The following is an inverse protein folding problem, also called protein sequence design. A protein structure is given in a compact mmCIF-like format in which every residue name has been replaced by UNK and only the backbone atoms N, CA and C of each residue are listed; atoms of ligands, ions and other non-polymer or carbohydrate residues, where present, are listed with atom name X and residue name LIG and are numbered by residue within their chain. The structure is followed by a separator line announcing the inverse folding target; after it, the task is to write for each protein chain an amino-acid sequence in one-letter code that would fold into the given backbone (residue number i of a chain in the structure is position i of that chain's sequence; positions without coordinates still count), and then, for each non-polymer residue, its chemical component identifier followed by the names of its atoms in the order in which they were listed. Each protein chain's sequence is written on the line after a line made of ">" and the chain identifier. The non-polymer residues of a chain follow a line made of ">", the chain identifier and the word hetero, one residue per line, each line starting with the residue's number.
data_IF_020304788214
#
_entry.id   IF_020304788214
#
_cell.length_a   1.000
_cell.length_b   1.000
_cell.length_c   1.000
_cell.angle_alpha   90.00
_cell.angle_beta   90.00
_cell.angle_gamma   90.00
#
_symmetry.space_group_name_H-M   'P 1'
#
loop_
_entity.id
_entity.type
_entity.pdbx_description
1 polymer ?
#
# COMPACT_ATOMS: atom_id res chain seq x y z
N UNK A 1 10.97 -9.59 41.86
CA UNK A 1 11.13 -9.94 40.46
C UNK A 1 12.05 -8.76 39.79
N UNK A 2 13.53 -9.86 39.45
CA UNK A 2 14.64 -8.96 38.70
C UNK A 2 14.64 -8.24 37.53
N UNK A 3 14.71 -7.19 37.30
CA UNK A 3 14.46 -6.72 35.96
C UNK A 3 15.25 -7.39 35.45
N UNK A 4 14.69 -7.74 33.97
CA UNK A 4 15.51 -8.42 33.07
C UNK A 4 16.67 -7.33 31.73
N UNK A 5 17.66 -7.59 31.71
CA UNK A 5 17.67 -6.33 30.93
C UNK A 5 17.92 -7.43 29.68
N UNK A 6 18.55 -7.22 28.55
CA UNK A 6 18.59 -7.48 27.14
C UNK A 6 19.89 -6.85 26.50
N UNK A 7 20.18 -7.62 25.85
CA UNK A 7 21.44 -7.27 24.79
C UNK A 7 20.63 -6.85 23.14
N UNK A 8 20.77 -5.60 22.75
CA UNK A 8 20.48 -5.28 21.61
C UNK A 8 22.08 -4.72 20.79
N UNK A 9 22.11 -5.10 19.54
CA UNK A 9 22.91 -4.21 18.83
C UNK A 9 22.57 -2.99 18.56
N UNK A 10 24.02 -2.13 18.73
CA UNK A 10 23.33 -0.42 18.61
C UNK A 10 23.40 -0.25 16.84
N UNK A 11 22.90 -0.88 15.81
CA UNK A 11 22.94 -0.69 14.86
C UNK A 11 21.32 -1.57 14.27
N UNK A 12 20.65 -2.07 15.11
CA UNK A 12 19.44 -2.24 15.29
C UNK A 12 18.30 -1.46 15.73
N UNK A 13 18.71 -0.68 16.82
CA UNK A 13 18.40 0.36 17.60
C UNK A 13 18.18 1.81 16.21
N UNK A 14 19.42 2.02 15.84
CA UNK A 14 19.84 2.69 14.39
C UNK A 14 18.83 2.89 13.69
N UNK A 15 18.30 1.19 12.93
CA UNK A 15 17.47 0.76 12.03
C UNK A 15 15.90 1.28 12.24
N UNK A 16 15.67 0.87 13.72
CA UNK A 16 14.60 1.06 14.32
C UNK A 16 14.27 2.69 14.27
N UNK A 17 15.06 3.37 14.60
CA UNK A 17 15.04 4.75 14.69
C UNK A 17 14.77 5.74 12.89
N UNK A 18 15.41 4.94 12.47
CA UNK A 18 15.26 5.74 10.86
C UNK A 18 13.81 4.69 10.24
N UNK A 19 13.90 3.77 10.47
CA UNK A 19 12.20 3.40 10.63
C UNK A 19 10.99 3.95 10.39
N UNK A 20 11.28 4.66 12.12
CA UNK A 20 10.45 5.54 12.73
C UNK A 20 10.65 6.61 11.73
N UNK A 21 11.27 6.96 10.86
CA UNK A 21 11.09 8.64 9.98
C UNK A 21 11.93 9.22 11.17
N UNK A 22 12.89 9.14 12.68
CA UNK A 22 13.07 10.00 13.46
C UNK A 22 14.64 10.69 13.46
N UNK A 23 14.19 11.74 13.23
CA UNK A 23 16.04 12.56 13.07
C UNK A 23 16.75 11.81 14.62
N UNK A 24 17.41 12.30 14.56
CA UNK A 24 18.46 12.09 16.11
C UNK A 24 17.97 12.97 17.55
N UNK A 25 17.82 14.76 16.90
CA UNK A 25 16.81 15.06 18.21
C UNK A 25 15.54 14.22 18.83
N UNK A 26 14.81 14.05 17.59
CA UNK A 26 13.63 13.46 18.04
C UNK A 26 13.52 12.20 18.94
N UNK A 27 14.37 11.41 18.61
CA UNK A 27 15.03 9.64 18.80
C UNK A 27 15.43 9.96 20.52
N UNK A 28 16.51 11.07 20.85
CA UNK A 28 16.82 11.66 21.94
C UNK A 28 16.03 12.28 22.97
N UNK A 29 15.20 12.99 22.31
CA UNK A 29 13.56 13.30 23.36
C UNK A 29 13.00 12.16 23.55
N UNK A 30 12.68 11.21 22.91
CA UNK A 30 11.57 10.36 23.13
C UNK A 30 12.15 9.16 23.60
N UNK A 31 13.00 8.70 23.61
CA UNK A 31 14.07 8.17 24.33
C UNK A 31 15.17 8.41 24.98
N UNK A 32 15.17 8.91 26.33
CA UNK A 32 16.22 9.16 26.80
C UNK A 32 17.66 8.72 26.68
N UNK A 33 17.39 7.49 27.11
CA UNK A 33 18.43 6.71 27.25
C UNK A 33 18.68 5.99 25.90
N UNK A 34 18.34 6.38 25.21
CA UNK A 34 19.00 5.79 24.02
C UNK A 34 20.71 5.92 23.27
N UNK A 35 20.84 6.83 23.91
CA UNK A 35 22.60 7.74 23.82
C UNK A 35 23.61 6.49 24.66
N UNK A 36 22.66 6.16 26.33
CA UNK A 36 23.45 5.12 26.40
C UNK A 36 23.37 3.35 26.38
N UNK A 37 22.03 3.43 25.34
CA UNK A 37 22.07 2.63 25.05
C UNK A 37 22.98 2.14 23.50
N UNK A 38 23.12 3.03 22.81
CA UNK A 38 23.52 3.13 21.32
C UNK A 38 25.79 2.98 21.79
N UNK A 39 25.60 3.45 23.55
CA UNK A 39 27.19 3.99 23.37
C UNK A 39 27.66 2.75 24.40
N UNK A 40 26.59 1.36 24.15
CA UNK A 40 26.89 0.36 25.51
C UNK A 40 27.00 0.85 26.80
N UNK A 41 26.83 1.78 27.35
CA UNK A 41 26.85 2.48 28.71
C UNK A 41 25.80 1.57 29.12
N UNK A 42 24.57 1.65 29.06
CA UNK A 42 23.56 0.30 29.50
C UNK A 42 22.71 -0.41 28.90
N UNK A 43 21.91 -1.08 29.34
CA UNK A 43 21.29 -2.04 28.61
C UNK A 43 19.84 -1.79 28.36
N UNK A 44 19.15 -1.70 27.77
CA UNK A 44 17.82 -1.56 28.23
C UNK A 44 16.93 -2.79 28.86
N UNK A 45 15.74 -2.59 29.37
CA UNK A 45 15.10 -3.37 30.14
C UNK A 45 13.96 -4.32 28.90
N UNK A 46 13.90 -5.00 29.21
CA UNK A 46 12.86 -6.04 28.29
C UNK A 46 12.17 -4.95 28.03
N UNK A 47 11.64 -4.28 28.97
CA UNK A 47 9.79 -3.29 28.97
C UNK A 47 10.36 -2.44 28.53
N UNK A 48 11.46 -1.49 28.45
CA UNK A 48 12.12 -0.69 27.39
C UNK A 48 12.41 -1.22 26.39
N UNK A 49 12.90 -2.35 26.18
CA UNK A 49 12.77 -2.31 24.18
C UNK A 49 11.69 -2.58 23.85
N UNK A 50 10.62 -3.18 24.62
CA UNK A 50 8.95 -3.64 24.05
C UNK A 50 8.50 -2.18 23.64
N UNK A 51 8.93 -1.18 24.56
CA UNK A 51 8.00 0.34 24.40
C UNK A 51 9.09 1.01 23.53
N UNK A 52 10.20 0.77 23.30
CA UNK A 52 11.17 1.21 22.29
C UNK A 52 10.48 0.56 20.44
N UNK A 53 10.26 -0.69 20.75
CA UNK A 53 9.75 -1.02 19.39
C UNK A 53 8.34 -0.68 18.90
N UNK A 54 7.46 -0.67 20.10
CA UNK A 54 5.85 0.25 19.59
C UNK A 54 6.27 1.60 19.08
N UNK A 55 6.93 2.22 19.68
CA UNK A 55 7.13 3.78 19.68
C UNK A 55 7.93 3.48 18.29
N UNK A 56 8.63 3.05 17.68
CA UNK A 56 9.24 3.06 16.57
C UNK A 56 8.96 2.34 15.32
N UNK A 57 7.41 1.74 15.86
CA UNK A 57 6.42 0.51 14.69
C UNK A 57 7.55 -0.86 14.35
N UNK A 58 8.59 -1.02 15.20
CA UNK A 58 9.77 -2.09 14.81
C UNK A 58 9.04 -2.84 15.26
N UNK A 59 9.24 -4.33 14.56
CA UNK A 59 8.52 -5.47 15.26
C UNK A 59 9.57 -6.20 15.76
N UNK A 60 8.88 -6.34 16.86
CA UNK A 60 9.85 -6.93 18.35
C UNK A 60 11.05 -7.45 18.11
N UNK A 61 10.09 -8.77 17.79
CA UNK A 61 11.62 -9.95 17.28
C UNK A 61 12.94 -9.31 16.24
N UNK A 62 12.25 -8.68 15.49
CA UNK A 62 13.71 -8.11 14.75
C UNK A 62 14.73 -7.23 15.01
N UNK A 63 14.54 -6.41 16.90
CA UNK A 63 15.59 -6.41 17.80
C UNK A 63 16.18 -7.28 18.21
N UNK A 64 16.08 -8.17 17.83
CA UNK A 64 17.32 -9.32 18.20
C UNK A 64 17.70 -10.29 17.26
N UNK A 65 17.81 -10.05 15.67
CA UNK A 65 18.47 -10.05 14.50
C UNK A 65 20.15 -9.79 14.66
N UNK A 66 21.01 -10.78 14.29
CA UNK A 66 22.13 -10.16 14.23
C UNK A 66 23.20 -8.86 13.68
N UNK A 67 22.34 -8.54 12.56
CA UNK A 67 21.76 -7.24 11.56
C UNK A 67 20.58 -6.88 11.56
N UNK A 68 21.01 -5.52 11.11
CA UNK A 68 19.54 -4.85 10.70
C UNK A 68 19.17 -5.62 9.60
N UNK A 69 17.54 -5.40 9.52
CA UNK A 69 16.75 -6.40 8.43
C UNK A 69 16.87 -5.22 6.88
N UNK A 70 17.24 -5.65 5.61
CA UNK A 70 16.70 -5.33 4.73
C UNK A 70 15.46 -4.85 4.15
N UNK A 71 14.82 -4.06 4.38
CA UNK A 71 13.07 -3.92 3.99
C UNK A 71 13.64 -3.65 2.73
N UNK A 72 12.93 -3.66 1.68
CA UNK A 72 12.40 -3.47 0.46
C UNK A 72 10.76 -3.67 0.30
N UNK A 73 10.17 -3.03 -0.25
CA UNK A 73 8.50 -3.05 -0.85
C UNK A 73 8.60 -4.12 -1.55
N UNK A 74 7.83 -5.20 -0.86
CA UNK A 74 7.76 -6.98 -1.31
C UNK A 74 7.40 -6.60 -2.85
N UNK A 75 6.81 -5.59 -3.74
CA UNK A 75 5.68 -5.66 -4.78
C UNK A 75 6.73 -4.68 -5.71
N UNK A 76 6.58 -4.96 -7.10
CA UNK A 76 6.95 -4.02 -7.56
C UNK A 76 6.59 -2.27 -7.37
N UNK A 77 8.15 -1.71 -7.08
CA UNK A 77 7.36 -0.08 -7.24
C UNK A 77 7.17 0.86 -8.70
N UNK A 78 6.22 1.30 -8.55
CA UNK A 78 6.29 1.76 -10.25
C UNK A 78 6.08 3.49 -9.65
N UNK A 79 5.90 4.01 -8.87
CA UNK A 79 6.14 5.43 -8.14
C UNK A 79 7.06 6.04 -9.11
N UNK A 80 6.72 7.13 -9.62
CA UNK A 80 7.62 8.01 -10.07
C UNK A 80 8.36 9.23 -8.90
N UNK A 81 9.05 8.85 -7.59
CA UNK A 81 9.58 9.12 -7.17
C UNK A 81 10.62 10.61 -7.86
N UNK A 82 9.98 12.00 -7.76
CA UNK A 82 10.91 12.73 -8.34
C UNK A 82 12.05 12.64 -7.37
N UNK A 83 13.39 13.02 -7.95
CA UNK A 83 15.06 12.62 -7.74
C UNK A 83 15.08 13.25 -6.74
N UNK A 84 14.79 13.62 -5.76
CA UNK A 84 15.19 13.72 -4.48
C UNK A 84 15.49 12.88 -3.73
N UNK A 85 16.59 12.82 -3.20
CA UNK A 85 17.01 12.00 -1.97
C UNK A 85 16.47 10.57 -1.08
N UNK A 86 16.22 10.00 -2.29
CA UNK A 86 14.94 8.74 -1.52
C UNK A 86 14.81 8.41 -0.58
N UNK A 87 14.59 8.77 0.62
CA UNK A 87 14.33 8.05 1.81
C UNK A 87 13.59 6.47 1.63
N UNK A 88 13.89 5.28 2.28
CA UNK A 88 13.59 4.38 1.60
C UNK A 88 11.86 4.66 2.18
N UNK A 89 11.21 3.08 1.65
CA UNK A 89 10.22 3.25 2.30
C UNK A 89 9.26 3.30 3.70
N UNK A 90 8.64 4.04 3.48
CA UNK A 90 8.43 3.92 5.28
C UNK A 90 7.89 3.12 5.93
N UNK A 91 7.81 2.93 7.45
CA UNK A 91 6.88 1.60 7.96
C UNK A 91 5.82 2.03 7.67
N UNK A 92 5.22 3.02 7.04
CA UNK A 92 3.78 2.63 7.34
C UNK A 92 3.02 2.47 6.27
N UNK A 93 3.97 2.42 5.16
CA UNK A 93 4.12 2.01 3.52
C UNK A 93 3.97 0.13 4.25
N UNK A 94 4.61 -0.25 4.24
CA UNK A 94 5.72 -1.04 4.36
C UNK A 94 4.68 -2.06 5.39
N UNK A 95 3.96 -1.43 6.57
CA UNK A 95 2.79 -2.24 7.40
C UNK A 95 1.73 -2.46 6.92
N UNK A 96 1.28 -1.50 5.86
CA UNK A 96 -0.34 -1.73 5.29
C UNK A 96 0.15 -2.40 4.01
N UNK A 97 1.15 -2.83 3.32
CA UNK A 97 1.67 -3.53 2.12
C UNK A 97 1.45 -5.27 2.40
N UNK A 98 2.11 -5.44 4.06
CA UNK A 98 1.93 -6.93 4.76
C UNK A 98 0.79 -7.03 5.73
N UNK A 99 0.28 -6.17 5.88
CA UNK A 99 -1.09 -6.15 6.34
C UNK A 99 -2.21 -6.60 5.36
N UNK A 100 -2.02 -5.98 3.88
CA UNK A 100 -2.99 -6.66 2.90
C UNK A 100 -2.32 -7.74 2.39
N UNK A 101 -1.37 -8.43 1.72
CA UNK A 101 -0.69 -9.32 1.63
C UNK A 101 -1.74 -10.60 3.21
N UNK A 102 -1.09 -10.47 3.91
CA UNK A 102 -1.75 -11.70 4.96
C UNK A 102 -2.89 -12.04 4.37
N UNK A 103 -3.82 -10.74 4.23
CA UNK A 103 -5.54 -11.09 4.42
C UNK A 103 -6.26 -11.69 3.01
N UNK A 104 -5.14 -11.20 1.92
CA UNK A 104 -5.05 -11.85 0.45
C UNK A 104 -4.74 -13.24 0.71
N UNK A 105 -3.46 -13.52 1.18
CA UNK A 105 -3.42 -14.99 1.13
C UNK A 105 -4.36 -15.57 2.06
N UNK A 106 -4.90 -15.20 3.51
CA UNK A 106 -5.85 -16.01 4.22
C UNK A 106 -7.22 -15.77 3.38
N UNK A 107 -7.39 -14.76 2.75
CA UNK A 107 -8.79 -14.90 1.68
C UNK A 107 -8.66 -16.46 1.19
N UNK A 108 -7.49 -15.90 -0.15
CA UNK A 108 -6.86 -16.88 -0.90
C UNK A 108 -7.25 -18.51 -0.61
N UNK A 109 -6.73 -18.95 0.25
CA UNK A 109 -6.62 -20.21 1.24
C UNK A 109 -8.04 -20.85 1.46
N UNK A 110 -9.06 -19.48 2.19
CA UNK A 110 -10.30 -19.87 2.31
C UNK A 110 -11.34 -19.85 0.68
N UNK A 111 -11.39 -19.47 0.05
CA UNK A 111 -11.65 -19.28 -1.08
C UNK A 111 -11.20 -20.34 -2.00
N UNK A 112 -10.08 -21.03 -2.12
CA UNK A 112 -9.84 -22.42 -2.61
C UNK A 112 -10.61 -23.27 -2.06
N UNK A 113 -10.55 -23.30 -0.68
CA UNK A 113 -10.92 -24.32 -0.09
C UNK A 113 -12.76 -24.64 0.15
N UNK A 114 -13.11 -22.93 0.11
CA UNK A 114 -14.40 -23.20 -0.81
C UNK A 114 -14.80 -23.64 -2.52
N UNK A 115 -14.02 -23.53 -3.25
CA UNK A 115 -13.94 -24.37 -4.92
C UNK A 115 -14.14 -22.55 -5.76
N UNK A 116 -13.31 -21.99 -5.16
CA UNK A 116 -13.66 -20.30 -6.00
C UNK A 116 -13.02 -20.87 -7.19
N UNK A 117 -13.18 -20.42 -8.75
CA UNK A 117 -12.64 -20.72 -9.70
C UNK A 117 -11.74 -19.23 -9.86
N UNK A 118 -10.64 -19.41 -10.66
CA UNK A 118 -10.13 -18.58 -11.12
C UNK A 118 -10.87 -16.87 -11.99
N UNK A 119 -10.34 -15.97 -11.81
CA UNK A 119 -11.31 -14.41 -12.08
C UNK A 119 -10.60 -14.00 -13.75
N UNK A 120 -11.72 -14.12 -14.76
CA UNK A 120 -11.45 -14.47 -15.84
C UNK A 120 -10.59 -12.88 -16.41
N UNK A 121 -10.62 -12.02 -16.25
CA UNK A 121 -10.30 -10.73 -16.25
C UNK A 121 -8.51 -10.26 -15.57
N UNK A 122 -8.60 -11.28 -14.82
CA UNK A 122 -7.11 -10.81 -14.13
C UNK A 122 -6.04 -11.72 -15.12
N UNK A 123 -5.00 -10.67 -15.59
CA UNK A 123 -4.03 -10.88 -16.12
C UNK A 123 -4.36 -11.42 -17.75
N UNK A 124 -5.64 -10.95 -18.23
CA UNK A 124 -6.36 -10.98 -19.46
C UNK A 124 -5.61 -10.21 -20.48
N UNK A 125 -5.09 -9.29 -19.81
CA UNK A 125 -4.32 -7.95 -21.08
C UNK A 125 -3.13 -7.92 -21.43
N UNK A 126 -2.69 -7.14 -22.26
CA UNK A 126 -0.94 -6.77 -22.31
C UNK A 126 -0.80 -5.56 -22.34
N UNK A 127 -0.17 -4.81 -22.18
CA UNK A 127 0.13 -3.26 -22.45
C UNK A 127 0.12 -3.16 -23.90
N UNK A 128 0.17 -3.79 -24.40
CA UNK A 128 -0.04 -3.40 -26.01
C UNK A 128 -1.82 -3.49 -26.58
N UNK A 129 -2.31 -3.75 -26.11
CA UNK A 129 -4.26 -3.66 -26.35
C UNK A 129 -4.38 -2.68 -25.89
N UNK A 130 -5.02 -1.55 -26.57
CA UNK A 130 -5.57 -0.42 -26.84
C UNK A 130 -6.27 0.18 -25.47
N UNK A 131 -5.85 0.83 -24.72
CA UNK A 131 -6.62 1.58 -23.09
C UNK A 131 -8.18 2.03 -23.71
N UNK A 132 -8.54 2.46 -24.61
CA UNK A 132 -10.38 2.45 -24.90
C UNK A 132 -10.70 1.11 -24.92
N UNK A 133 -9.98 0.24 -25.97
CA UNK A 133 -10.85 -1.02 -25.50
C UNK A 133 -10.81 -1.44 -24.27
N UNK A 134 -9.92 -1.71 -23.54
CA UNK A 134 -9.78 -2.19 -22.29
C UNK A 134 -10.79 -1.29 -21.36
N UNK A 135 -10.73 -0.35 -21.36
CA UNK A 135 -11.88 0.64 -20.65
C UNK A 135 -13.56 0.10 -20.77
N UNK A 136 -13.55 0.20 -22.33
CA UNK A 136 -14.93 -0.28 -22.56
C UNK A 136 -14.96 -1.44 -21.90
N UNK A 137 -14.39 -2.56 -22.09
CA UNK A 137 -14.84 -3.95 -20.89
C UNK A 137 -14.81 -3.72 -19.23
N UNK A 138 -13.93 -2.92 -18.98
CA UNK A 138 -13.78 -2.52 -17.70
C UNK A 138 -15.70 -1.56 -17.45
N UNK A 139 -15.86 -0.72 -17.94
CA UNK A 139 -16.83 0.16 -17.72
C UNK A 139 -18.79 -0.80 -18.14
N UNK A 140 -18.41 -1.89 -18.88
CA UNK A 140 -19.60 -2.74 -18.57
C UNK A 140 -19.29 -3.71 -17.89
N UNK A 141 -18.48 -4.55 -17.20
CA UNK A 141 -17.93 -4.91 -16.09
C UNK A 141 -18.67 -4.30 -14.94
N UNK A 142 -17.89 -2.85 -14.57
CA UNK A 142 -18.52 -2.14 -13.46
C UNK A 142 -19.56 -1.51 -13.53
N UNK A 143 -20.39 -1.97 -14.82
CA UNK A 143 -21.78 -0.76 -14.66
C UNK A 143 -21.55 0.47 -14.79
N UNK A 144 -20.42 1.00 -15.19
CA UNK A 144 -20.48 2.21 -15.10
C UNK A 144 -21.21 2.87 -15.87
N UNK A 145 -21.84 4.34 -15.46
CA UNK A 145 -22.89 4.73 -16.24
C UNK A 145 -24.62 4.36 -16.38
N UNK A 146 -24.80 3.30 -15.97
CA UNK A 146 -26.20 2.99 -15.43
C UNK A 146 -26.39 3.08 -14.48
N UNK A 147 -25.93 4.50 -13.15
CA UNK A 147 -26.49 4.99 -12.00
C UNK A 147 -25.45 6.09 -12.18
N UNK A 148 -26.32 7.74 -12.18
CA UNK A 148 -25.71 8.61 -11.68
C UNK A 148 -25.77 8.67 -10.01
N UNK A 149 -24.37 8.70 -9.45
CA UNK A 149 -24.37 9.00 -8.53
C UNK A 149 -24.26 10.52 -7.62
N UNK A 150 -25.20 10.31 -6.50
CA UNK A 150 -25.33 11.95 -6.45
C UNK A 150 -24.10 13.13 -5.75
N UNK A 151 -23.46 12.10 -5.08
CA UNK A 151 -21.99 12.51 -4.86
C UNK A 151 -20.96 11.69 -4.54
N UNK A 152 -20.05 12.06 -4.31
CA UNK A 152 -18.65 11.54 -4.46
C UNK A 152 -18.24 10.08 -3.57
N UNK A 153 -18.89 9.95 -2.49
CA UNK A 153 -18.99 9.25 -1.57
C UNK A 153 -19.72 7.88 -2.31
N UNK A 154 -21.27 8.72 -2.31
CA UNK A 154 -21.75 7.21 -3.23
C UNK A 154 -21.44 6.89 -4.45
N UNK A 155 -20.53 7.72 -5.11
CA UNK A 155 -19.90 6.96 -6.05
C UNK A 155 -18.69 5.92 -5.63
N UNK A 156 -18.06 6.22 -4.51
CA UNK A 156 -16.71 5.78 -4.28
C UNK A 156 -17.35 4.33 -3.93
N UNK A 157 -18.59 4.03 -3.15
CA UNK A 157 -19.15 3.23 -2.28
C UNK A 157 -20.03 2.24 -3.34
N UNK A 158 -20.67 2.68 -4.39
CA UNK A 158 -21.19 2.06 -5.10
C UNK A 158 -19.88 1.26 -6.30
N UNK A 159 -18.75 2.02 -6.54
CA UNK A 159 -17.60 1.48 -6.91
C UNK A 159 -17.00 0.08 -6.82
N UNK A 160 -17.05 0.88 -4.79
CA UNK A 160 -16.01 -0.55 -4.29
C UNK A 160 -16.62 -1.83 -4.12
N UNK A 161 -18.57 -1.77 -3.80
CA UNK A 161 -19.16 -2.66 -3.86
C UNK A 161 -19.48 -4.15 -5.64
N UNK A 162 -19.43 -2.83 -6.60
CA UNK A 162 -19.22 -3.34 -7.61
C UNK A 162 -17.98 -4.31 -7.65
N UNK A 163 -16.97 -3.84 -7.63
CA UNK A 163 -15.32 -4.01 -7.59
C UNK A 163 -15.36 -5.64 -6.93
N UNK A 164 -16.07 -5.39 -5.58
CA UNK A 164 -15.96 -6.54 -4.49
C UNK A 164 -16.76 -8.18 -5.24
N UNK A 165 -18.25 -7.19 -5.84
CA UNK A 165 -18.96 -8.33 -6.50
C UNK A 165 -18.27 -9.36 -7.89
N UNK A 166 -17.13 -8.73 -8.57
CA UNK A 166 -16.32 -9.54 -9.30
C UNK A 166 -15.32 -10.41 -8.48
N UNK A 167 -14.96 -10.65 -7.15
CA UNK A 167 -14.45 -11.10 -6.53
C UNK A 167 -12.88 -10.83 -6.02
N UNK A 168 -12.85 -8.88 -5.69
CA UNK A 168 -11.54 -8.44 -5.78
C UNK A 168 -11.81 -7.91 -4.16
N UNK A 169 -11.02 -7.96 -3.46
CA UNK A 169 -11.07 -7.51 -2.25
C UNK A 169 -10.57 -6.20 -2.40
N UNK A 170 -11.45 -5.40 -1.72
CA UNK A 170 -11.67 -3.57 -1.81
C UNK A 170 -10.99 -2.98 -0.76
N UNK A 171 -10.15 -2.38 0.01
CA UNK A 171 -9.67 -1.84 1.21
C UNK A 171 -9.40 -0.54 1.05
N UNK A 172 -9.98 0.49 1.90
CA UNK A 172 -9.88 1.72 2.19
C UNK A 172 -9.54 2.15 3.33
N UNK A 173 -8.31 2.18 3.48
CA UNK A 173 -7.96 3.21 4.79
C UNK A 173 -7.33 4.13 4.19
N UNK A 174 -7.04 5.28 5.66
CA UNK A 174 -6.29 6.23 5.86
C UNK A 174 -5.47 6.05 6.82
N UNK A 175 -5.48 4.60 7.66
CA UNK A 175 -4.65 4.63 8.80
C UNK A 175 -3.81 3.19 8.30
N UNK A 176 -2.71 2.94 9.56
CA UNK A 176 -2.30 1.63 9.41
C UNK A 176 -2.96 0.58 10.17
N UNK A 177 -3.89 -0.29 9.52
CA UNK A 177 -4.14 -1.25 10.09
C UNK A 177 -5.43 -0.73 11.35
N UNK A 178 -6.01 0.63 11.49
CA UNK A 178 -6.76 1.18 12.03
C UNK A 178 -6.00 1.58 13.38
N UNK A 179 -5.01 1.85 13.28
CA UNK A 179 -4.45 2.92 14.02
C UNK A 179 -4.54 4.09 14.11
N UNK A 180 -5.11 5.01 14.22
CA UNK A 180 -5.34 6.63 13.94
C UNK A 180 -4.05 7.32 14.16
N UNK A 181 -2.88 7.03 14.81
CA UNK A 181 -2.19 7.62 15.22
C UNK A 181 -1.18 7.81 14.23
N UNK A 182 -1.03 6.44 13.06
CA UNK A 182 -0.31 6.12 12.25
C UNK A 182 -1.21 6.33 10.88
N UNK A 183 -1.24 7.79 10.34
CA UNK A 183 -2.05 8.32 8.88
C UNK A 183 -0.87 8.10 8.08
N UNK A 184 -1.66 7.54 6.93
CA UNK A 184 -0.85 7.01 5.57
C UNK A 184 -0.78 8.60 4.87
N UNK A 185 0.16 8.32 4.26
CA UNK A 185 0.48 9.74 3.61
C UNK A 185 0.15 9.63 1.90
N UNK A 186 -1.24 10.47 1.37
CA UNK A 186 -0.81 10.09 0.19
C UNK A 186 0.13 11.02 -0.76
N UNK A 187 0.87 11.73 -0.34
CA UNK A 187 2.17 11.70 -1.35
C UNK A 187 3.55 10.86 -1.54
N UNK A 188 3.35 10.13 -0.59
CA UNK A 188 4.08 8.59 -0.53
C UNK A 188 3.57 7.39 -1.54
N UNK A 189 2.07 7.55 -1.54
CA UNK A 189 1.63 6.48 -2.11
C UNK A 189 0.29 6.68 -2.13
N UNK A 190 -0.21 6.30 -3.03
CA UNK A 190 -2.09 6.49 -3.10
C UNK A 190 -2.84 5.26 -3.70
N UNK A 191 -2.25 3.97 -3.97
CA UNK A 191 -2.83 2.88 -3.77
C UNK A 191 -1.62 1.85 -4.18
N UNK A 192 -2.01 0.34 -4.20
CA UNK A 192 -1.82 -0.74 -4.78
C UNK A 192 -2.51 -1.77 -5.01
N UNK A 193 -2.05 -2.54 -5.94
CA UNK A 193 -2.89 -3.69 -6.39
C UNK A 193 -1.66 -5.14 -5.99
N UNK A 194 -2.67 -5.95 -5.78
CA UNK A 194 -2.44 -7.21 -5.05
C UNK A 194 -2.35 -7.96 -6.19
N UNK A 195 -1.86 -8.75 -7.57
CA UNK A 195 -2.18 -9.57 -8.55
C UNK A 195 -2.38 -11.07 -7.70
N UNK A 196 -3.63 -11.51 -7.69
CA UNK A 196 -3.85 -13.09 -7.58
C UNK A 196 -5.00 -13.62 -8.32
N UNK A 197 -5.04 -14.86 -8.93
CA UNK A 197 -6.25 -15.32 -10.29
C UNK A 197 -7.52 -15.52 -8.95
N UNK A 198 -6.92 -15.81 -7.83
CA UNK A 198 -8.51 -16.43 -7.04
C UNK A 198 -8.56 -14.81 -6.36
N UNK A 199 -7.74 -14.35 -5.71
CA UNK A 199 -7.75 -13.79 -4.66
C UNK A 199 -7.15 -12.08 -4.89
N UNK A 200 -7.63 -11.51 -5.82
CA UNK A 200 -7.06 -10.01 -6.61
C UNK A 200 -7.13 -9.16 -5.19
N UNK A 201 -6.37 -8.17 -4.97
CA UNK A 201 -6.78 -7.04 -4.02
C UNK A 201 -6.20 -5.77 -4.16
N UNK A 202 -7.07 -4.52 -4.09
CA UNK A 202 -6.94 -3.30 -4.22
C UNK A 202 -6.52 -2.88 -3.22
N UNK A 203 -5.90 -1.98 -2.53
CA UNK A 203 -5.78 -0.98 -1.34
C UNK A 203 -5.86 0.26 -2.31
N UNK A 204 -6.54 1.55 -1.52
CA UNK A 204 -6.95 2.84 -1.68
C UNK A 204 -6.28 3.77 -0.24
N UNK A 205 -5.23 4.60 -0.66
CA UNK A 205 -4.96 5.41 0.11
C UNK A 205 -6.40 6.43 0.81
N UNK A 206 -7.26 5.94 2.03
CA UNK A 206 -8.54 6.56 2.36
C UNK A 206 -8.10 8.33 3.19
N UNK A 207 -6.72 8.64 3.06
CA UNK A 207 -6.41 9.93 3.23
C UNK A 207 -6.30 10.87 2.08
N UNK A 208 -6.28 10.64 1.21
CA UNK A 208 -6.38 11.15 -0.56
C UNK A 208 -8.32 11.57 -0.07
N UNK A 209 -8.42 12.84 -1.24
CA UNK A 209 -9.25 13.22 -1.89
C UNK A 209 -10.44 12.22 -2.29
N UNK A 210 -11.67 12.30 -2.18
CA UNK A 210 -12.78 11.34 -3.04
C UNK A 210 -12.39 11.19 -4.29
N UNK A 211 -12.45 12.02 -4.84
CA UNK A 211 -11.84 12.12 -6.46
C UNK A 211 -10.95 11.38 -6.69
N UNK A 212 -9.59 11.84 -5.94
CA UNK A 212 -8.16 10.59 -6.10
C UNK A 212 -8.62 9.29 -5.92
N UNK A 213 -9.37 8.76 -4.44
CA UNK A 213 -9.80 7.75 -4.35
C UNK A 213 -10.30 6.89 -5.29
N UNK A 214 -11.24 7.12 -5.95
CA UNK A 214 -11.86 6.53 -6.76
C UNK A 214 -11.29 6.50 -8.47
N UNK A 215 -10.52 7.67 -8.76
CA UNK A 215 -9.19 7.05 -9.94
C UNK A 215 -8.21 6.01 -9.67
N UNK A 216 -7.29 6.41 -8.45
CA UNK A 216 -6.70 5.10 -7.72
C UNK A 216 -7.50 3.71 -7.80
N UNK A 217 -9.00 3.81 -7.22
CA UNK A 217 -9.18 2.46 -7.67
C UNK A 217 -9.51 1.56 -8.83
N UNK A 218 -9.95 2.62 -10.09
CA UNK A 218 -9.71 2.26 -11.45
C UNK A 218 -8.29 2.32 -11.69
N UNK A 219 -7.47 3.04 -11.48
CA UNK A 219 -5.69 2.40 -11.65
C UNK A 219 -5.44 1.54 -11.47
N UNK A 220 -5.63 1.32 -10.07
CA UNK A 220 -4.99 -0.28 -9.25
C UNK A 220 -5.94 -1.64 -10.04
N UNK A 221 -6.80 -1.49 -10.93
CA UNK A 221 -8.07 -2.02 -11.11
C UNK A 221 -7.74 -2.20 -12.43
N UNK A 222 -6.95 -1.33 -13.27
CA UNK A 222 -6.18 -1.73 -14.31
C UNK A 222 -4.85 -2.25 -14.21
N UNK A 223 -4.21 -2.65 -13.29
CA UNK A 223 -3.02 -3.61 -13.20
C UNK A 223 -3.66 -5.07 -12.68
N UNK A 224 -4.72 -4.96 -12.22
CA UNK A 224 -4.88 -6.08 -11.81
C UNK A 224 -5.42 -7.13 -13.34
N UNK A 225 -5.94 -6.33 -14.68
CA UNK A 225 -6.33 -6.54 -15.72
C UNK A 225 -4.86 -6.71 -16.35
N UNK A 226 -3.37 -6.53 -16.11
CA UNK A 226 -2.44 -6.97 -17.08
C UNK A 226 -1.53 -8.19 -15.62
N UNK A 227 -2.48 -8.72 -15.02
CA UNK A 227 -2.12 -9.54 -14.08
C UNK A 227 -0.52 -9.06 -12.85
N UNK A 228 -0.65 -7.86 -13.05
CA UNK A 228 1.02 -6.95 -12.26
C UNK A 228 0.35 -6.67 -10.60
N UNK A 229 1.13 -7.32 -10.06
CA UNK A 229 1.02 -6.44 -8.40
C UNK A 229 1.63 -4.93 -9.08
N UNK A 230 1.06 -4.14 -8.64
CA UNK A 230 1.94 -3.15 -8.20
C UNK A 230 1.98 -1.84 -7.32
N UNK A 231 3.16 -0.89 -6.86
CA UNK A 231 3.05 0.24 -5.98
C UNK A 231 3.01 1.31 -7.22
N UNK A 232 1.38 2.31 -6.76
CA UNK A 232 1.07 3.05 -7.59
C UNK A 232 1.43 4.76 -6.62
N UNK A 233 1.83 5.65 -7.66
CA UNK A 233 2.22 7.04 -7.59
C UNK A 233 0.89 7.98 -8.63
N UNK A 234 -0.19 7.84 -8.35
CA UNK A 234 -1.36 8.24 -9.63
C UNK A 234 -0.84 9.71 -9.51
N UNK A 235 0.26 10.25 -10.43
CA UNK A 235 1.11 11.59 -10.47
C UNK A 235 0.48 11.78 -12.30
N UNK A 236 -1.38 12.44 -12.15
CA UNK A 236 -1.91 12.84 -13.69
C UNK A 236 -0.64 13.30 -14.60
N UNK A 237 0.42 13.64 -14.01
CA UNK A 237 1.19 14.84 -15.13
C UNK A 237 2.76 13.73 -15.23
N UNK A 238 2.86 12.34 -15.31
CA UNK A 238 3.74 12.07 -14.84
C UNK A 238 4.55 11.54 -16.95
N UNK A 239 5.11 12.63 -17.14
CA UNK A 239 5.85 12.63 -18.79
C UNK A 239 7.07 11.39 -18.31
N UNK A 240 7.09 10.94 -17.45
CA UNK A 240 8.38 10.13 -17.14
C UNK A 240 8.46 9.03 -16.38
N UNK A 241 7.09 8.35 -16.62
CA UNK A 241 6.61 7.12 -15.89
C UNK A 241 6.67 6.07 -16.59
N UNK A 242 6.94 4.68 -15.88
CA UNK A 242 6.97 3.57 -16.96
C UNK A 242 5.92 3.41 -17.80
N UNK A 243 5.79 2.88 -18.93
CA UNK A 243 5.13 3.01 -19.85
C UNK A 243 3.95 1.85 -19.52
N UNK A 244 3.46 1.32 -18.51
CA UNK A 244 2.85 0.48 -17.89
C UNK A 244 1.72 1.33 -17.14
N UNK A 245 2.26 2.33 -15.86
CA UNK A 245 1.77 3.45 -15.48
C UNK A 245 0.62 3.84 -16.16
N UNK A 246 1.47 4.84 -17.48
CA UNK A 246 1.16 5.53 -18.45
C UNK A 246 -0.22 4.85 -18.98
N UNK A 247 -0.23 3.84 -19.26
CA UNK A 247 -1.14 2.75 -19.73
C UNK A 247 -2.23 2.47 -18.65
N UNK A 248 -1.75 1.87 -17.70
CA UNK A 248 -2.94 2.15 -16.43
C UNK A 248 -4.14 3.66 -16.14
N UNK A 249 -2.83 4.82 -16.25
CA UNK A 249 -3.58 6.10 -16.28
C UNK A 249 -4.46 6.19 -17.42
N UNK A 250 -4.45 5.98 -18.41
CA UNK A 250 -4.89 6.29 -19.58
C UNK A 250 -6.20 5.25 -19.70
N UNK A 251 -6.24 4.08 -19.34
CA UNK A 251 -7.26 3.50 -18.84
C UNK A 251 -8.37 3.74 -18.07
N UNK A 252 -7.65 4.13 -16.70
CA UNK A 252 -8.38 4.97 -15.87
C UNK A 252 -9.14 5.98 -16.44
N UNK A 253 -8.23 6.95 -16.76
CA UNK A 253 -9.14 8.04 -17.12
C UNK A 253 -10.14 8.02 -18.23
N UNK A 254 -9.91 6.68 -19.68
CA UNK A 254 -10.98 6.47 -20.23
C UNK A 254 -12.12 6.07 -19.82
N UNK A 255 -11.86 4.77 -18.62
CA UNK A 255 -12.92 4.38 -18.09
C UNK A 255 -14.13 5.10 -17.34
N UNK A 256 -13.20 6.35 -16.59
CA UNK A 256 -14.52 7.32 -15.95
C UNK A 256 -14.68 8.60 -16.79
N UNK A 257 -14.22 9.33 -17.73
CA UNK A 257 -14.66 10.01 -18.76
C UNK A 257 -14.12 9.02 -20.07
N UNK A 258 -14.71 8.84 -20.88
CA UNK A 258 -15.02 8.38 -22.21
C UNK A 258 -14.47 9.83 -22.75
N UNK A 259 -13.70 9.83 -23.92
CA UNK A 259 -13.13 10.71 -24.69
C UNK A 259 -14.46 11.09 -25.46
N UNK A 260 -15.37 9.92 -26.38
CA UNK A 260 -16.45 10.28 -26.84
C UNK A 260 -17.95 10.89 -26.07
N UNK A 261 -17.56 10.92 -24.88
CA UNK A 261 -18.42 11.86 -24.01
C UNK A 261 -18.34 13.11 -24.23
N UNK A 262 -17.49 13.56 -24.50
CA UNK A 262 -17.38 14.89 -24.54
C UNK A 262 -17.06 15.64 -25.97
N UNK A 263 -17.66 15.25 -27.03
CA UNK A 263 -18.27 15.97 -28.24
C UNK A 263 -19.49 16.37 -28.41
#
# INVERSE_FOLDING_TARGET
>A
MGVVRVDVAPELLRWAVRRAGWDEETALRRVPKLADWLAGASRPTLKQLEKFASDTHAPFGMLFLPEPPVETIPIPDMRTIRDAGVAGPSADLLDTIYLCQRRQDWYRDYALDAGAEQIDFVGSVTITAPPEAVAGRMRDLLRIGDHRAATWSEAMTDLIERTENLGVLVMVNGVVGGNTHRRLNPEEFRGFALSDDVAPLIFVNGADTRAAQIFTLIHEFAHLWLGRSALSDVALDARGGKVEERWCNRVAAETLVPLDSLG
#
